data_IF_452372382907
#
_entry.id   IF_452372382907
#
_cell.length_a   1.000
_cell.length_b   1.000
_cell.length_c   1.000
_cell.angle_alpha   90.00
_cell.angle_beta   90.00
_cell.angle_gamma   90.00
#
_symmetry.space_group_name_H-M   'P 1'
#
loop_
_entity.id
_entity.type
_entity.pdbx_description
1 polymer ?
#
# COMPACT_ATOMS: atom_id res chain seq x y z
N UNK A 1 38.06 -19.35 -49.95
CA UNK A 1 37.65 -18.17 -51.25
C UNK A 1 36.30 -18.69 -51.21
N UNK A 2 35.46 -17.92 -50.78
CA UNK A 2 35.32 -16.21 -49.98
C UNK A 2 34.00 -16.38 -49.36
N UNK A 3 34.81 -15.40 -48.07
CA UNK A 3 33.83 -15.24 -46.88
C UNK A 3 32.79 -13.87 -47.45
N UNK A 4 31.56 -14.02 -47.52
CA UNK A 4 30.90 -12.93 -47.40
C UNK A 4 29.93 -12.12 -46.31
N UNK A 5 30.18 -11.57 -46.21
CA UNK A 5 29.87 -10.18 -44.70
C UNK A 5 28.85 -10.06 -45.13
N UNK A 6 27.95 -10.56 -44.22
CA UNK A 6 26.53 -9.90 -44.28
C UNK A 6 26.09 -9.51 -42.31
N UNK A 7 26.64 -7.98 -42.13
CA UNK A 7 26.45 -7.48 -41.16
C UNK A 7 25.23 -7.12 -41.51
N UNK A 8 24.36 -7.40 -40.91
CA UNK A 8 22.92 -6.80 -41.05
C UNK A 8 22.84 -6.31 -38.96
N UNK A 9 22.60 -4.46 -39.44
CA UNK A 9 22.55 -4.48 -37.73
C UNK A 9 21.15 -4.03 -37.50
N UNK A 10 20.81 -4.72 -36.51
CA UNK A 10 19.31 -4.66 -35.89
C UNK A 10 19.90 -4.52 -34.63
N UNK A 11 19.33 -3.15 -34.27
CA UNK A 11 18.95 -2.27 -33.27
C UNK A 11 17.83 -3.01 -32.01
N UNK A 12 18.61 -2.98 -30.58
CA UNK A 12 17.71 -3.95 -29.42
C UNK A 12 16.51 -3.12 -29.66
N UNK A 13 15.96 -4.39 -29.03
CA UNK A 13 14.54 -3.59 -28.23
C UNK A 13 14.01 -4.64 -27.08
N UNK A 14 14.93 -3.71 -25.96
CA UNK A 14 14.58 -4.10 -24.65
C UNK A 14 13.07 -3.67 -24.73
N UNK A 15 11.86 -4.48 -24.41
CA UNK A 15 10.78 -4.24 -24.33
C UNK A 15 10.45 -3.61 -22.98
N UNK A 16 10.71 -2.40 -22.18
CA UNK A 16 10.49 -1.92 -20.58
C UNK A 16 9.32 -1.53 -20.97
N UNK A 17 8.19 -2.71 -20.78
CA UNK A 17 7.04 -2.08 -19.94
C UNK A 17 6.55 -2.34 -18.71
N UNK A 18 7.20 -1.19 -17.83
CA UNK A 18 6.54 -1.67 -16.55
C UNK A 18 6.27 0.30 -15.56
N UNK A 19 6.86 1.51 -17.01
CA UNK A 19 6.69 2.71 -16.50
C UNK A 19 5.84 2.90 -16.50
N UNK A 20 4.56 3.20 -17.52
CA UNK A 20 2.80 3.86 -17.56
C UNK A 20 2.06 3.58 -16.58
N UNK A 21 2.23 3.05 -14.95
CA UNK A 21 1.20 2.84 -14.12
C UNK A 21 1.21 4.10 -13.09
N UNK A 22 2.29 4.17 -13.12
CA UNK A 22 3.33 5.29 -12.29
C UNK A 22 2.21 6.39 -11.85
N UNK A 23 2.48 6.98 -13.34
CA UNK A 23 1.58 8.25 -13.65
C UNK A 23 0.36 8.63 -13.64
N UNK A 24 -0.57 7.41 -13.71
CA UNK A 24 -1.92 7.89 -13.56
C UNK A 24 -2.69 7.74 -12.09
N UNK A 25 -1.92 7.58 -11.34
CA UNK A 25 -2.43 7.50 -9.63
C UNK A 25 -1.78 8.35 -8.91
N UNK A 26 -0.90 9.32 -9.63
CA UNK A 26 0.29 9.98 -8.91
C UNK A 26 -0.61 11.56 -8.26
N UNK A 27 -1.69 11.63 -8.56
CA UNK A 27 -2.30 12.77 -7.95
C UNK A 27 -3.41 12.16 -6.26
N UNK A 28 -3.47 10.97 -6.34
CA UNK A 28 -3.79 9.93 -5.61
C UNK A 28 -3.03 9.55 -3.99
N UNK A 29 -1.43 10.03 -4.69
CA UNK A 29 -0.03 9.55 -3.72
C UNK A 29 0.46 10.21 -3.63
N UNK A 30 -0.08 11.73 -3.95
CA UNK A 30 0.81 13.16 -3.92
C UNK A 30 -0.30 13.73 -2.61
N UNK A 31 -1.63 13.07 -2.82
CA UNK A 31 -2.23 13.51 -1.81
C UNK A 31 -2.28 13.09 -0.65
N UNK A 32 -2.24 14.10 0.43
CA UNK A 32 -1.99 13.77 1.92
C UNK A 32 -2.31 12.94 2.77
N UNK A 33 -4.07 13.56 2.46
CA UNK A 33 -5.24 12.99 3.32
C UNK A 33 -5.38 10.92 2.66
N UNK A 34 -5.26 10.62 1.23
CA UNK A 34 -5.19 9.81 0.77
C UNK A 34 -4.45 8.79 0.84
N UNK A 35 -3.20 9.60 0.90
CA UNK A 35 -1.74 8.79 0.74
C UNK A 35 -1.52 7.74 2.42
N UNK A 36 -1.98 9.26 4.03
CA UNK A 36 -1.68 8.78 5.33
C UNK A 36 -2.58 7.92 5.71
N UNK A 37 -3.93 7.94 5.18
CA UNK A 37 -5.35 7.02 5.06
C UNK A 37 -4.75 5.63 4.50
N UNK A 38 -4.58 5.32 3.50
CA UNK A 38 -4.28 4.39 2.48
C UNK A 38 -2.96 3.27 3.86
N UNK A 39 -2.29 4.19 4.09
CA UNK A 39 -0.74 3.65 5.15
C UNK A 39 -1.33 3.35 6.33
N UNK A 40 -2.16 3.95 7.40
CA UNK A 40 -3.09 3.45 8.08
C UNK A 40 -3.87 2.17 7.84
N UNK A 41 -4.38 1.95 6.95
CA UNK A 41 -5.27 0.79 6.65
C UNK A 41 -4.75 -0.12 6.56
N UNK A 42 -3.20 0.24 5.53
CA UNK A 42 -2.18 -1.38 5.43
C UNK A 42 -1.32 -1.88 6.48
N UNK A 43 -1.26 -0.88 7.76
CA UNK A 43 -0.68 -0.99 8.74
C UNK A 43 -1.50 -1.98 10.06
N UNK A 44 -2.66 -1.50 10.03
CA UNK A 44 -3.59 -2.30 10.36
C UNK A 44 -4.16 -3.45 10.19
N UNK A 45 -4.28 -3.27 8.70
CA UNK A 45 -3.94 -4.91 8.07
C UNK A 45 -2.94 -5.55 8.50
N UNK A 46 -1.77 -5.33 8.48
CA UNK A 46 -0.14 -6.18 8.37
C UNK A 46 -0.32 -6.66 10.08
N UNK A 47 -1.10 -5.38 10.63
CA UNK A 47 -0.96 -6.49 12.47
C UNK A 47 -2.29 -7.45 12.42
N UNK A 48 -2.95 -7.06 11.77
CA UNK A 48 -4.05 -8.28 11.77
C UNK A 48 -3.56 -9.54 10.96
N UNK A 49 -3.11 -9.44 10.17
CA UNK A 49 -2.65 -10.60 9.38
C UNK A 49 -1.28 -11.22 9.88
N UNK A 50 -0.48 -10.81 10.73
CA UNK A 50 0.61 -11.08 11.72
C UNK A 50 0.54 -11.66 13.22
N UNK A 51 -1.15 -11.24 13.39
CA UNK A 51 -0.99 -11.39 15.25
C UNK A 51 -2.38 -12.26 15.21
N UNK A 52 -2.60 -13.51 15.93
CA UNK A 52 -3.77 -14.15 15.94
C UNK A 52 -4.29 -13.77 16.97
N UNK A 53 -4.02 -12.75 17.95
CA UNK A 53 -5.01 -12.16 19.11
C UNK A 53 -5.43 -10.74 18.76
N UNK A 54 -4.95 -10.40 17.65
CA UNK A 54 -5.43 -8.91 17.25
C UNK A 54 -6.64 -8.72 15.95
N UNK A 55 -7.20 -7.78 15.99
CA UNK A 55 -8.50 -8.10 15.02
C UNK A 55 -8.55 -6.40 14.58
N UNK A 56 -8.85 -6.91 12.97
CA UNK A 56 -9.71 -5.16 12.86
C UNK A 56 -10.73 -5.01 12.69
N UNK A 57 -11.16 -4.05 13.53
CA UNK A 57 -12.59 -3.59 13.48
C UNK A 57 -13.21 -2.85 12.12
N UNK A 58 -13.87 -3.94 11.36
CA UNK A 58 -15.07 -3.64 10.33
C UNK A 58 -15.34 -2.47 9.68
N UNK A 59 -15.78 -1.89 11.57
CA UNK A 59 -17.00 -1.08 11.25
C UNK A 59 -16.01 0.48 10.98
N UNK A 60 -15.19 0.46 11.92
CA UNK A 60 -14.22 1.88 12.24
C UNK A 60 -13.58 1.82 10.88
N UNK A 61 -12.85 0.72 10.24
CA UNK A 61 -12.41 0.43 9.33
C UNK A 61 -12.60 1.59 7.82
N UNK A 62 -14.46 0.90 7.62
CA UNK A 62 -15.41 0.90 6.68
C UNK A 62 -15.70 2.59 7.39
N UNK A 63 -15.48 3.23 8.20
CA UNK A 63 -16.49 4.68 8.70
C UNK A 63 -15.10 5.86 8.12
N UNK A 64 -13.53 5.10 8.20
CA UNK A 64 -12.22 5.34 8.32
C UNK A 64 -12.04 5.64 6.56
N UNK A 65 -12.69 5.18 5.88
CA UNK A 65 -12.61 5.01 4.60
C UNK A 65 -13.46 5.99 3.61
N UNK A 66 -14.41 6.54 4.21
CA UNK A 66 -15.16 7.48 3.42
C UNK A 66 -14.72 8.83 3.36
N UNK A 67 -14.30 9.42 4.10
CA UNK A 67 -13.31 10.54 3.41
C UNK A 67 -12.41 10.68 2.90
N UNK A 68 -12.00 9.20 2.45
CA UNK A 68 -10.83 9.19 1.49
C UNK A 68 -11.34 8.89 0.36
N UNK A 69 -12.43 8.14 0.17
CA UNK A 69 -13.52 7.77 -1.26
C UNK A 69 -13.57 9.48 -1.69
N UNK A 70 -14.39 9.95 -0.85
CA UNK A 70 -14.91 11.91 -0.91
C UNK A 70 -13.69 12.92 -1.40
N UNK A 71 -12.29 12.35 -1.12
CA UNK A 71 -11.13 13.01 -1.06
C UNK A 71 -11.00 12.56 -2.67
N UNK A 72 -10.62 11.48 -3.34
CA UNK A 72 -10.39 10.88 -4.27
C UNK A 72 -11.82 11.35 -5.36
N UNK A 73 -12.82 11.30 -4.92
CA UNK A 73 -13.93 12.22 -6.19
C UNK A 73 -13.79 14.01 -6.19
N UNK A 74 -13.55 14.45 -5.17
CA UNK A 74 -13.07 15.84 -5.31
C UNK A 74 -11.85 16.36 -5.94
N UNK A 75 -10.98 14.97 -6.17
CA UNK A 75 -9.58 15.50 -7.04
C UNK A 75 -10.12 14.69 -8.20
N UNK A 76 -11.23 14.71 -8.52
CA UNK A 76 -11.83 14.14 -10.23
C UNK A 76 -11.89 13.01 -10.79
N UNK A 77 -11.39 11.75 -9.42
CA UNK A 77 -11.39 10.17 -9.55
C UNK A 77 -12.82 10.20 -9.67
N UNK A 78 -13.48 8.87 -11.04
CA UNK A 78 -14.51 8.46 -10.91
C UNK A 78 -14.54 6.96 -10.09
N UNK A 79 -15.89 6.93 -9.22
CA UNK A 79 -16.06 5.59 -8.63
C UNK A 79 -15.09 4.47 -9.44
N UNK A 80 -15.27 4.39 -10.60
CA UNK A 80 -14.71 3.01 -11.12
C UNK A 80 -13.07 3.17 -11.58
N UNK A 81 -12.69 4.62 -11.27
CA UNK A 81 -11.20 4.88 -10.80
C UNK A 81 -10.68 4.50 -9.67
N UNK A 82 -11.54 5.04 -8.90
CA UNK A 82 -10.99 4.70 -6.91
C UNK A 82 -11.00 3.49 -7.16
N UNK A 83 -11.80 2.36 -7.67
CA UNK A 83 -12.19 1.06 -7.27
C UNK A 83 -10.98 0.45 -8.00
N UNK A 84 -10.27 1.24 -9.65
CA UNK A 84 -9.05 0.36 -9.78
C UNK A 84 -7.93 1.17 -8.99
N UNK A 85 -8.16 1.97 -8.57
CA UNK A 85 -6.62 2.02 -7.58
C UNK A 85 -6.76 1.57 -6.50
N UNK A 86 -7.80 1.08 -5.82
CA UNK A 86 -7.43 0.41 -4.70
C UNK A 86 -7.69 -1.25 -5.00
N UNK A 87 -7.81 -1.73 -6.28
CA UNK A 87 -7.59 -3.31 -6.60
C UNK A 87 -6.44 -3.14 -7.42
N UNK A 88 -5.66 -2.03 -7.78
CA UNK A 88 -4.21 -2.10 -8.53
C UNK A 88 -2.82 -3.09 -7.36
N UNK A 89 -2.74 -4.34 -7.88
CA UNK A 89 -1.43 -4.76 -7.44
C UNK A 89 -0.44 -4.33 -6.66
N UNK A 90 0.25 -3.24 -7.90
CA UNK A 90 1.25 -2.40 -7.49
C UNK A 90 0.84 -1.29 -6.43
N UNK A 91 -0.17 -1.16 -6.63
CA UNK A 91 -0.45 0.03 -5.49
C UNK A 91 -0.67 -0.93 -4.14
N UNK A 92 -1.07 -1.83 -4.34
CA UNK A 92 -1.31 -2.84 -2.82
C UNK A 92 -0.11 -2.58 -2.56
N UNK A 93 1.11 -3.24 -2.70
CA UNK A 93 2.20 -3.52 -2.88
C UNK A 93 3.31 -2.39 -2.83
N UNK A 94 2.95 -1.12 -3.13
CA UNK A 94 3.67 0.03 -2.40
C UNK A 94 3.30 0.73 -1.47
N UNK A 95 2.19 0.22 -1.15
CA UNK A 95 1.80 0.90 0.08
C UNK A 95 1.73 -0.33 1.42
N UNK A 96 1.94 -1.25 1.01
CA UNK A 96 2.43 -2.69 1.94
C UNK A 96 4.08 -2.29 2.44
N UNK A 97 4.65 -1.87 1.25
CA UNK A 97 6.19 -1.64 1.63
C UNK A 97 6.12 -0.30 2.33
N UNK A 98 5.83 0.51 2.36
CA UNK A 98 5.57 1.75 3.26
C UNK A 98 4.93 1.16 4.98
N UNK A 99 3.84 -0.09 5.22
CA UNK A 99 3.95 -0.29 6.19
C UNK A 99 4.64 -0.75 7.05
N UNK A 100 5.69 -1.83 5.90
CA UNK A 100 6.89 -2.63 6.67
C UNK A 100 8.01 -1.33 7.00
N UNK A 101 8.43 -0.55 6.28
CA UNK A 101 9.15 0.62 6.56
C UNK A 101 8.95 0.93 7.68
N UNK A 102 7.39 1.41 8.09
CA UNK A 102 6.91 2.35 8.99
C UNK A 102 7.01 1.43 10.53
N UNK A 103 6.50 -0.22 10.70
CA UNK A 103 7.18 -0.74 11.79
C UNK A 103 8.64 -1.10 11.90
N UNK A 104 8.81 -1.31 10.85
CA UNK A 104 10.53 -1.50 10.97
C UNK A 104 11.54 -0.09 11.59
N UNK A 105 11.00 0.82 11.46
CA UNK A 105 11.18 2.15 11.83
C UNK A 105 10.63 2.31 13.86
N UNK A 106 9.55 1.43 14.60
CA UNK A 106 8.92 0.89 15.55
C UNK A 106 9.80 0.19 16.02
N UNK A 107 11.09 -0.97 15.20
CA UNK A 107 11.78 -1.66 16.14
C UNK A 107 11.17 -3.18 15.45
N UNK A 108 9.90 -3.10 14.83
CA UNK A 108 9.32 -4.24 14.47
C UNK A 108 10.13 -5.24 13.19
N UNK A 109 9.63 -6.43 13.31
CA UNK A 109 10.63 -7.24 11.94
C UNK A 109 9.51 -8.45 11.81
N UNK A 110 9.35 -8.38 10.01
CA UNK A 110 8.38 -9.66 9.47
C UNK A 110 9.13 -10.97 10.01
N UNK A 111 10.65 -11.22 10.29
CA UNK A 111 10.84 -12.31 10.83
C UNK A 111 10.49 -12.35 12.17
N UNK A 112 10.15 -11.59 12.63
CA UNK A 112 9.74 -11.45 14.15
C UNK A 112 7.90 -11.60 14.83
N UNK A 113 7.35 -11.90 14.01
CA UNK A 113 5.82 -11.43 14.25
C UNK A 113 5.31 -10.78 15.23
N UNK A 114 6.19 -11.45 16.61
CA UNK A 114 5.17 -10.65 17.72
C UNK A 114 5.77 -9.55 17.83
N UNK A 115 6.79 -8.83 17.48
CA UNK A 115 7.41 -7.09 17.51
C UNK A 115 6.37 -7.23 16.62
N UNK A 116 5.34 -7.04 15.95
CA UNK A 116 4.54 -6.06 15.10
C UNK A 116 3.36 -6.24 15.88
N UNK A 117 3.22 -7.55 16.50
CA UNK A 117 2.12 -7.39 17.55
C UNK A 117 2.04 -6.62 18.65
N UNK A 118 3.26 -6.62 19.08
CA UNK A 118 3.52 -5.42 20.63
C UNK A 118 3.35 -3.90 19.80
N UNK A 119 4.10 -3.96 18.44
CA UNK A 119 3.47 -2.04 17.83
C UNK A 119 1.70 -2.26 18.24
N UNK A 120 1.02 -3.16 17.43
CA UNK A 120 -0.21 -3.16 17.32
C UNK A 120 -0.94 -2.94 18.90
N UNK A 121 -0.32 -3.90 19.74
CA UNK A 121 -1.12 -3.17 21.48
C UNK A 121 -0.31 -1.87 21.83
N UNK A 122 0.60 -2.00 21.26
CA UNK A 122 1.21 -0.23 21.94
C UNK A 122 0.25 0.89 21.28
N UNK A 123 -0.09 0.69 19.92
CA UNK A 123 -1.56 1.61 19.32
C UNK A 123 -2.55 1.54 19.73
N UNK A 124 -3.50 0.40 19.88
CA UNK A 124 -4.39 -0.03 20.81
C UNK A 124 -4.24 0.87 22.14
N UNK A 125 -3.32 0.66 22.91
CA UNK A 125 -3.40 1.39 24.33
C UNK A 125 -3.28 2.73 23.88
N UNK A 126 -2.40 3.70 22.69
CA UNK A 126 -2.22 4.85 22.60
C UNK A 126 -3.96 5.68 22.46
N UNK A 127 -4.84 4.49 21.85
CA UNK A 127 -5.73 5.31 21.17
C UNK A 127 -5.85 5.89 19.89
N UNK A 128 -4.41 5.56 19.14
CA UNK A 128 -3.95 5.97 17.94
C UNK A 128 -4.87 5.94 16.37
N UNK A 129 -4.66 6.59 15.56
CA UNK A 129 -5.19 6.45 14.60
C UNK A 129 -5.17 4.85 13.98
N UNK A 130 -3.99 4.50 14.50
CA UNK A 130 -4.21 2.46 13.87
C UNK A 130 -4.65 1.59 14.81
N UNK A 131 -4.82 2.18 16.56
CA UNK A 131 -5.18 1.68 17.58
C UNK A 131 -6.62 1.58 17.16
N UNK A 132 -7.71 2.66 17.01
CA UNK A 132 -8.59 3.01 16.79
C UNK A 132 -9.39 1.82 15.65
N UNK A 133 -8.75 1.02 14.68
CA UNK A 133 -8.97 0.75 13.18
C UNK A 133 -8.67 -1.25 14.34
N UNK A 134 -8.13 -1.41 15.38
CA UNK A 134 -7.48 -2.38 15.95
C UNK A 134 -8.32 -2.63 17.45
N UNK A 135 -8.72 -3.92 17.51
CA UNK A 135 -9.03 -4.20 18.87
C UNK A 135 -7.93 -5.98 19.26
N UNK A 136 -8.17 -6.28 20.56
CA UNK A 136 -7.59 -7.33 21.17
C UNK A 136 -8.57 -8.27 20.74
N UNK A 137 -8.49 -9.53 20.52
CA UNK A 137 -8.98 -11.02 20.20
C UNK A 137 -9.97 -11.42 20.93
#
# INVERSE_FOLDING_TARGET
>A
MLAGCILVAGFGVLTTVAMAQADRWQVLRDDPEIANGVLVAAIGRMIEDNCADIERRRGPARLAAIPLFNRAISLGYSRSEIAAYIDDDAEKERVRALARRWLEQRGASEAAPETICQVGRDEISAGSTIGRLLREG
#
